data_IF_734329629595
#
_entry.id   IF_734329629595
#
_cell.length_a   1.000
_cell.length_b   1.000
_cell.length_c   1.000
_cell.angle_alpha   90.00
_cell.angle_beta   90.00
_cell.angle_gamma   90.00
#
_symmetry.space_group_name_H-M   'P 1'
#
loop_
_entity.id
_entity.type
_entity.pdbx_description
1 polymer ?
#
# COMPACT_ATOMS: atom_id res chain seq x y z
N UNK A 1 -6.21 -17.83 -1.44
CA UNK A 1 -6.90 -16.72 -1.00
C UNK A 1 -6.75 -15.52 -1.75
N UNK A 2 -7.48 -15.13 -1.97
CA UNK A 2 -7.62 -13.87 -3.35
C UNK A 2 -6.96 -12.97 -2.87
N UNK A 3 -6.61 -12.51 -1.67
CA UNK A 3 -5.82 -11.03 -1.29
C UNK A 3 -3.93 -11.68 -1.67
N UNK A 4 -3.86 -12.69 -1.13
CA UNK A 4 -2.49 -13.13 -1.55
C UNK A 4 -2.16 -13.21 -3.30
N UNK A 5 -3.21 -13.63 -4.10
CA UNK A 5 -2.89 -13.62 -5.64
C UNK A 5 -2.96 -12.49 -6.09
N UNK A 6 -3.92 -11.71 -5.76
CA UNK A 6 -3.56 -10.40 -6.05
C UNK A 6 -2.20 -9.64 -5.66
N UNK A 7 -1.85 -9.41 -4.23
CA UNK A 7 -0.90 -8.79 -3.66
C UNK A 7 0.32 -9.71 -4.44
N UNK A 8 0.85 -10.81 -4.59
CA UNK A 8 2.35 -11.27 -5.31
C UNK A 8 1.85 -10.75 -6.58
N UNK A 9 1.25 -10.95 -7.77
CA UNK A 9 1.09 -10.15 -8.54
C UNK A 9 1.50 -8.27 -8.92
N UNK A 10 0.76 -7.94 -7.89
CA UNK A 10 1.44 -6.54 -7.40
C UNK A 10 2.94 -6.08 -7.03
N UNK A 11 3.59 -7.16 -6.06
CA UNK A 11 4.93 -7.38 -6.20
C UNK A 11 5.55 -7.80 -7.29
N UNK A 12 4.99 -9.03 -8.08
CA UNK A 12 5.73 -9.37 -9.77
C UNK A 12 6.12 -7.67 -10.37
N UNK A 13 4.34 -7.33 -10.52
CA UNK A 13 4.41 -5.85 -11.70
C UNK A 13 5.48 -4.62 -11.04
N UNK A 14 5.92 -4.82 -9.58
CA UNK A 14 7.03 -3.69 -8.71
C UNK A 14 8.29 -4.48 -9.20
N UNK A 15 8.05 -5.49 -9.31
CA UNK A 15 9.38 -6.15 -9.65
C UNK A 15 10.48 -5.59 -11.21
N UNK A 16 9.06 -5.81 -11.75
CA UNK A 16 8.89 -5.77 -13.51
C UNK A 16 9.35 -3.71 -13.66
N UNK A 17 9.52 -3.38 -12.62
CA UNK A 17 9.31 -1.85 -12.54
C UNK A 17 8.05 -1.09 -13.20
N UNK A 18 6.56 -2.39 -13.60
CA UNK A 18 5.72 -1.35 -14.02
C UNK A 18 4.35 -1.18 -12.89
N UNK A 19 4.84 -0.04 -12.28
CA UNK A 19 4.60 0.57 -11.03
C UNK A 19 3.26 0.59 -11.17
N UNK A 20 2.10 0.97 -12.66
CA UNK A 20 0.89 2.13 -12.55
C UNK A 20 0.03 -0.06 -12.24
N UNK A 21 0.64 -1.22 -13.11
CA UNK A 21 -0.42 -2.64 -12.73
C UNK A 21 0.36 -3.16 -11.17
N UNK A 22 1.11 -2.75 -10.85
CA UNK A 22 1.62 -3.09 -9.17
C UNK A 22 0.48 -2.59 -8.51
N UNK A 23 -0.09 -1.08 -8.49
CA UNK A 23 -1.00 -0.47 -7.98
C UNK A 23 -2.14 -0.87 -7.70
N UNK A 24 -2.55 -1.17 -9.54
CA UNK A 24 -3.64 -1.87 -9.83
C UNK A 24 -3.89 -2.88 -8.80
N UNK A 25 -2.89 -4.04 -9.02
CA UNK A 25 -2.95 -5.36 -8.12
C UNK A 25 -3.19 -5.63 -6.58
N UNK A 26 -2.62 -4.31 -6.09
CA UNK A 26 -2.96 -3.89 -4.73
C UNK A 26 -4.05 -3.41 -4.38
N UNK A 27 -4.56 -2.66 -5.28
CA UNK A 27 -6.05 -2.31 -5.20
C UNK A 27 -7.05 -3.61 -5.24
N UNK A 28 -6.71 -4.07 -6.03
CA UNK A 28 -7.70 -5.45 -5.90
C UNK A 28 -7.30 -6.55 -4.99
N UNK A 29 -6.19 -6.23 -4.40
CA UNK A 29 -5.71 -7.09 -3.14
C UNK A 29 -6.85 -6.75 -1.75
N UNK A 30 -6.81 -5.54 -1.57
CA UNK A 30 -7.09 -4.91 -0.71
C UNK A 30 -8.49 -4.72 -0.53
N UNK A 31 -9.16 -4.43 -1.83
CA UNK A 31 -10.40 -4.58 -2.21
C UNK A 31 -11.86 -5.83 -2.23
N UNK A 32 -10.54 -6.97 -2.38
CA UNK A 32 -11.42 -8.50 -2.36
C UNK A 32 -11.60 -9.15 -0.91
N UNK A 33 -11.07 -8.30 0.19
CA UNK A 33 -10.52 -8.35 1.71
C UNK A 33 -9.76 -7.37 2.29
N UNK A 34 -10.76 -6.44 3.16
CA UNK A 34 -10.15 -6.14 4.43
C UNK A 34 -9.81 -6.91 5.48
N UNK A 35 -8.60 -6.63 5.77
CA UNK A 35 -8.34 -7.39 7.35
C UNK A 35 -6.81 -6.67 7.51
N UNK A 36 -6.48 -6.57 8.98
CA UNK A 36 -5.55 -5.92 9.59
C UNK A 36 -4.09 -6.18 9.74
N UNK A 37 -3.80 -7.51 9.02
CA UNK A 37 -2.90 -7.90 8.71
C UNK A 37 -2.19 -7.40 7.28
N UNK A 38 -2.98 -7.84 6.44
CA UNK A 38 -2.44 -7.72 4.87
C UNK A 38 -2.55 -6.37 4.18
N UNK A 39 -3.57 -6.06 4.61
CA UNK A 39 -4.52 -4.34 3.83
C UNK A 39 -3.75 -3.61 3.97
N UNK A 40 -2.83 -2.94 4.93
CA UNK A 40 -1.85 -2.07 5.62
C UNK A 40 -0.43 -2.45 4.96
N UNK A 41 -0.21 -3.69 4.96
CA UNK A 41 1.18 -3.99 4.28
C UNK A 41 0.75 -3.54 2.48
N UNK A 42 -0.32 -3.88 1.95
CA UNK A 42 -0.39 -3.34 0.54
C UNK A 42 -0.73 -2.29 0.24
N UNK A 43 -1.28 -1.54 1.35
CA UNK A 43 -1.75 -0.14 1.32
C UNK A 43 -0.31 0.97 1.67
N UNK A 44 0.54 0.43 2.01
CA UNK A 44 2.08 0.81 2.48
C UNK A 44 2.81 0.54 1.68
N UNK A 45 2.78 -0.75 0.50
CA UNK A 45 3.37 -0.88 -0.65
C UNK A 45 2.96 0.20 -1.88
N UNK A 46 1.70 0.35 -1.94
CA UNK A 46 1.19 1.17 -3.04
C UNK A 46 1.37 2.52 -2.80
N UNK A 47 1.33 2.98 -1.60
CA UNK A 47 2.19 4.33 -0.97
C UNK A 47 3.46 4.47 -1.47
N UNK A 48 4.49 3.69 -1.38
CA UNK A 48 5.80 3.44 -1.32
C UNK A 48 5.96 3.69 -3.15
N UNK A 49 5.32 2.88 -4.64
CA UNK A 49 4.82 2.96 -5.83
C UNK A 49 4.31 4.26 -5.66
N UNK A 50 3.95 5.25 -5.09
CA UNK A 50 2.80 6.14 -5.76
C UNK A 50 3.94 7.53 -5.39
N UNK A 51 5.09 7.44 -4.53
CA UNK A 51 6.01 8.11 -4.31
C UNK A 51 6.85 8.05 -4.77
N UNK A 52 7.46 6.92 -5.40
CA UNK A 52 8.23 7.11 -6.64
C UNK A 52 7.67 7.23 -7.57
N UNK A 53 7.00 7.33 -7.93
CA UNK A 53 6.32 7.73 -9.34
C UNK A 53 5.69 9.27 -9.21
N UNK A 54 5.97 9.75 -8.02
CA UNK A 54 6.09 11.52 -7.42
C UNK A 54 4.74 12.02 -7.07
N UNK A 55 3.40 10.63 -7.34
CA UNK A 55 2.40 11.17 -6.78
C UNK A 55 2.49 11.04 -5.22
N UNK A 56 2.89 12.26 -4.39
CA UNK A 56 3.51 12.54 -2.90
C UNK A 56 1.39 12.41 -2.56
N UNK A 57 0.54 13.06 -3.08
CA UNK A 57 -0.63 13.06 -2.66
C UNK A 57 -1.63 11.54 -2.24
N UNK A 58 -1.38 10.50 -3.44
CA UNK A 58 -1.91 9.42 -3.19
C UNK A 58 -1.19 8.81 -2.18
N UNK A 59 0.38 8.45 -1.97
CA UNK A 59 1.19 8.73 -1.14
C UNK A 59 0.75 8.45 0.25
N UNK A 60 0.63 10.27 0.21
CA UNK A 60 -0.15 10.26 1.88
C UNK A 60 -1.11 9.94 2.18
N UNK A 61 -2.08 9.92 1.20
CA UNK A 61 -3.60 9.30 1.26
C UNK A 61 -3.63 7.68 2.23
N UNK A 62 -2.70 7.08 1.28
CA UNK A 62 -2.27 5.58 1.20
C UNK A 62 -2.00 5.71 3.12
N UNK A 63 -0.52 6.15 2.76
CA UNK A 63 -0.30 6.08 4.33
C UNK A 63 -1.45 6.99 5.83
N UNK A 64 -1.98 7.79 5.35
CA UNK A 64 -3.15 8.30 6.70
C UNK A 64 -4.48 6.86 6.79
N UNK A 65 -4.87 6.63 5.42
CA UNK A 65 -5.81 5.15 5.57
C UNK A 65 -4.98 4.45 6.46
N UNK A 66 -3.70 3.62 6.67
CA UNK A 66 -2.82 2.80 7.55
C UNK A 66 -3.27 3.77 8.80
N UNK A 67 -2.80 4.52 9.04
CA UNK A 67 -2.82 5.10 10.30
C UNK A 67 -4.57 5.59 11.07
N UNK A 68 -5.41 5.76 10.02
CA UNK A 68 -6.65 6.01 10.79
C UNK A 68 -7.43 4.34 11.27
N UNK A 69 -7.31 3.42 10.28
CA UNK A 69 -7.89 2.61 10.13
C UNK A 69 -7.08 0.96 10.75
N UNK A 70 -6.00 1.37 10.62
CA UNK A 70 -4.79 0.06 11.14
C UNK A 70 -3.59 0.51 11.80
N UNK A 71 -4.34 1.15 13.06
CA UNK A 71 -3.16 1.94 14.02
C UNK A 71 -2.41 0.75 14.79
N UNK A 72 -3.36 -0.50 14.93
CA UNK A 72 -2.46 -1.48 16.10
C UNK A 72 -1.94 -2.53 14.74
N UNK A 73 -1.63 -2.35 13.54
CA UNK A 73 -0.92 -3.10 12.82
C UNK A 73 0.39 -2.88 12.73
N UNK A 74 1.67 -3.34 12.44
CA UNK A 74 2.86 -3.17 12.39
C UNK A 74 3.18 -1.92 11.74
N UNK A 75 2.62 -2.07 10.41
CA UNK A 75 2.74 -1.08 9.63
C UNK A 75 2.23 0.39 9.97
N UNK A 76 0.85 0.62 10.51
CA UNK A 76 0.40 1.52 11.30
C UNK A 76 1.34 1.68 12.85
N UNK A 77 1.55 1.53 13.47
CA UNK A 77 2.58 2.05 14.39
C UNK A 77 3.96 2.26 13.64
N UNK A 78 4.37 2.19 12.79
CA UNK A 78 5.41 3.17 11.52
C UNK A 78 4.91 4.28 10.84
N UNK A 79 3.93 4.11 10.33
CA UNK A 79 3.49 4.82 9.48
C UNK A 79 3.67 6.40 9.35
N UNK A 80 3.57 7.06 10.68
CA UNK A 80 3.96 8.62 10.80
C UNK A 80 5.01 8.59 10.05
N UNK A 81 6.31 8.44 10.23
CA UNK A 81 7.75 8.23 9.19
C UNK A 81 7.26 8.89 8.06
N UNK A 82 6.51 8.12 7.51
CA UNK A 82 6.14 7.85 6.09
C UNK A 82 5.48 9.11 5.47
N UNK A 83 4.57 9.52 6.23
CA UNK A 83 3.94 10.39 6.34
C UNK A 83 4.48 11.99 6.27
N UNK A 84 5.07 12.47 7.30
CA UNK A 84 6.30 13.41 7.29
C UNK A 84 6.78 13.26 6.24
N UNK A 85 7.66 11.84 5.33
CA UNK A 85 8.78 11.81 4.60
C UNK A 85 7.60 12.66 3.23
N UNK A 86 6.30 12.54 2.72
CA UNK A 86 5.86 12.85 1.54
C UNK A 86 5.03 13.99 2.15
N UNK A 87 4.96 14.75 2.93
CA UNK A 87 4.60 15.99 3.46
C UNK A 87 5.49 17.27 2.86
#
# INVERSE_FOLDING_TARGET
MPILKNGALGDISADLAEFGAAISYYEKAISVRKNDFLTPVYLKKMGVLKEQQGDKAGALKAYTEIKENYPNSPDGSNIDRFIIRVK
#
